data_IF_939976865943
#
_entry.id   IF_939976865943
#
_cell.length_a   1.000
_cell.length_b   1.000
_cell.length_c   1.000
_cell.angle_alpha   90.00
_cell.angle_beta   90.00
_cell.angle_gamma   90.00
#
_symmetry.space_group_name_H-M   'P 1'
#
loop_
_entity.id
_entity.type
_entity.pdbx_description
1 polymer ?
#
# COMPACT_ATOMS: atom_id res chain seq x y z
N UNK A 1 -11.82 -17.16 10.00
CA UNK A 1 -11.76 -16.82 8.89
C UNK A 1 -10.05 -16.43 8.11
N UNK A 2 -9.92 -17.32 7.37
CA UNK A 2 -8.30 -16.55 7.04
C UNK A 2 -8.71 -15.83 5.42
N UNK A 3 -7.86 -14.37 5.89
CA UNK A 3 -7.70 -13.51 4.62
C UNK A 3 -7.00 -13.86 3.17
N UNK A 4 -7.12 -14.32 2.37
CA UNK A 4 -7.03 -14.68 1.02
C UNK A 4 -6.00 -13.49 0.25
N UNK A 5 -5.06 -13.47 -0.50
CA UNK A 5 -4.45 -12.71 -1.39
C UNK A 5 -4.53 -12.87 -2.86
N UNK A 6 -4.87 -12.32 -3.54
CA UNK A 6 -4.72 -12.16 -5.01
C UNK A 6 -4.14 -11.19 -5.60
N UNK A 7 -3.36 -11.29 -6.31
CA UNK A 7 -2.51 -10.11 -7.18
C UNK A 7 -2.64 -10.47 -8.63
N UNK A 8 -3.22 -9.67 -9.48
CA UNK A 8 -4.03 -9.59 -10.63
C UNK A 8 -3.97 -8.47 -11.96
N UNK A 9 -3.75 -8.63 -12.93
CA UNK A 9 -3.78 -7.62 -13.68
C UNK A 9 -5.56 -6.81 -13.48
N UNK A 10 -5.59 -5.48 -13.81
CA UNK A 10 -7.09 -4.99 -13.71
C UNK A 10 -8.10 -5.48 -14.66
N UNK A 11 -8.02 -5.64 -15.83
CA UNK A 11 -8.86 -6.81 -16.36
C UNK A 11 -9.25 -8.38 -16.35
N UNK A 12 -8.13 -8.47 -15.25
CA UNK A 12 -8.65 -10.18 -14.71
C UNK A 12 -9.44 -10.05 -13.61
N UNK A 13 -9.74 -8.75 -12.82
CA UNK A 13 -10.41 -8.93 -12.08
C UNK A 13 -12.13 -8.78 -12.36
N UNK A 14 -13.06 -9.59 -11.97
CA UNK A 14 -14.42 -9.79 -12.04
C UNK A 14 -15.22 -8.98 -11.97
N UNK A 15 -15.98 -8.21 -12.66
CA UNK A 15 -17.46 -7.16 -11.83
C UNK A 15 -17.63 -6.72 -10.58
N UNK A 16 -18.03 -8.58 -10.14
CA UNK A 16 -17.93 -8.16 -8.66
C UNK A 16 -17.56 -7.89 -7.82
N UNK A 17 -15.87 -7.97 -8.17
CA UNK A 17 -15.07 -7.79 -7.51
C UNK A 17 -14.41 -5.66 -7.71
N UNK A 18 -14.56 -5.33 -8.85
CA UNK A 18 -14.68 -4.15 -9.06
C UNK A 18 -15.69 -3.33 -8.60
N UNK A 19 -16.70 -3.84 -8.08
CA UNK A 19 -18.11 -3.55 -7.07
C UNK A 19 -17.70 -3.30 -6.16
N UNK A 20 -17.08 -4.24 -5.65
CA UNK A 20 -16.51 -4.74 -3.85
C UNK A 20 -15.43 -3.40 -3.69
N UNK A 21 -14.55 -3.02 -4.56
CA UNK A 21 -13.39 -2.39 -4.56
C UNK A 21 -13.95 -0.98 -4.62
N UNK A 22 -15.46 -0.30 -5.46
CA UNK A 22 -15.70 0.69 -5.26
C UNK A 22 -16.50 0.75 -4.18
N UNK A 23 -17.05 0.37 -3.35
CA UNK A 23 -17.70 0.06 -2.11
C UNK A 23 -17.10 0.65 -1.33
N UNK A 24 -15.84 -0.52 -1.32
CA UNK A 24 -15.04 0.39 -0.06
C UNK A 24 -14.35 1.79 -0.27
N UNK A 25 -13.82 1.94 -1.74
CA UNK A 25 -13.38 3.75 -2.01
C UNK A 25 -14.22 4.27 -1.45
N UNK A 26 -15.58 4.18 -1.89
CA UNK A 26 -16.78 5.10 -1.03
C UNK A 26 -16.86 5.10 -0.18
N UNK A 27 -16.97 3.83 0.79
CA UNK A 27 -17.55 3.97 2.26
C UNK A 27 -15.96 4.79 2.89
N UNK A 28 -14.43 4.54 2.52
CA UNK A 28 -13.74 5.94 3.18
C UNK A 28 -14.03 6.93 2.79
N UNK A 29 -14.13 7.38 1.75
CA UNK A 29 -14.44 8.44 0.96
C UNK A 29 -15.40 9.64 1.89
N UNK A 30 -16.55 8.51 1.78
CA UNK A 30 -17.88 9.56 2.69
C UNK A 30 -17.68 9.48 4.50
N UNK A 31 -16.97 8.86 5.14
CA UNK A 31 -16.50 8.97 6.15
C UNK A 31 -15.96 9.95 6.71
N UNK A 32 -14.86 10.01 5.72
CA UNK A 32 -13.80 11.26 5.86
C UNK A 32 -13.28 12.62 5.03
N UNK A 33 -14.41 14.05 5.65
CA UNK A 33 -14.21 14.54 4.94
C UNK A 33 -12.85 15.86 4.92
N UNK A 34 -11.73 15.32 4.77
CA UNK A 34 -10.76 15.55 4.72
C UNK A 34 -9.93 15.57 3.34
N UNK A 35 -9.88 16.84 2.82
CA UNK A 35 -8.84 16.99 1.28
C UNK A 35 -8.04 16.07 0.64
N UNK A 36 -7.24 15.12 1.91
CA UNK A 36 -6.59 14.22 1.50
C UNK A 36 -7.04 12.82 0.93
N UNK A 37 -8.81 12.80 1.07
CA UNK A 37 -9.51 11.62 0.19
C UNK A 37 -10.05 12.15 -0.89
N UNK A 38 -10.29 12.97 -1.48
CA UNK A 38 -9.93 13.70 -2.54
C UNK A 38 -9.69 13.11 -3.83
N UNK A 39 -7.98 13.13 -3.41
CA UNK A 39 -7.20 11.94 -4.55
C UNK A 39 -7.68 10.32 -4.44
N UNK A 40 -8.66 10.26 -3.66
CA UNK A 40 -9.52 8.47 -4.38
C UNK A 40 -10.58 8.69 -5.36
N UNK A 41 -11.44 10.04 -5.60
CA UNK A 41 -12.22 10.10 -6.09
C UNK A 41 -11.56 9.86 -7.94
N UNK A 42 -10.52 10.41 -8.31
CA UNK A 42 -9.97 10.25 -9.37
C UNK A 42 -9.10 8.95 -9.81
N UNK A 43 -9.26 7.83 -8.83
CA UNK A 43 -8.44 6.89 -8.42
C UNK A 43 -9.22 6.14 -9.41
N UNK A 44 -8.87 5.52 -10.98
CA UNK A 44 -8.91 4.31 -11.58
C UNK A 44 -8.23 3.02 -11.43
N UNK A 45 -8.98 1.74 -10.72
CA UNK A 45 -8.06 0.52 -10.96
C UNK A 45 -7.44 0.26 -12.04
N UNK A 46 -8.10 0.87 -13.75
CA UNK A 46 -7.44 0.07 -14.56
C UNK A 46 -6.38 1.39 -15.45
N UNK A 47 -6.00 2.35 -14.11
CA UNK A 47 -4.20 3.06 -14.30
C UNK A 47 -3.49 2.55 -13.86
N UNK A 48 -3.80 1.42 -12.65
CA UNK A 48 -2.60 0.79 -11.82
C UNK A 48 -2.29 -0.68 -12.73
N UNK A 49 -0.74 -1.28 -12.58
CA UNK A 49 -0.09 -1.89 -13.19
C UNK A 49 -0.77 -3.45 -12.54
N UNK A 50 -0.74 -3.03 -11.45
CA UNK A 50 -1.71 -4.74 -10.98
C UNK A 50 -2.66 -4.17 -9.64
N UNK A 51 -3.34 -5.56 -8.85
CA UNK A 51 -3.95 -5.41 -8.41
C UNK A 51 -3.80 -6.08 -7.23
N UNK A 52 -3.59 -5.99 -6.16
CA UNK A 52 -3.92 -7.00 -4.62
C UNK A 52 -4.68 -6.92 -4.26
N UNK A 53 -5.50 -7.84 -4.15
CA UNK A 53 -7.30 -7.81 -3.39
C UNK A 53 -7.24 -9.05 -2.35
N UNK A 54 -7.45 -8.30 -1.20
CA UNK A 54 -7.45 -9.80 -0.39
C UNK A 54 -9.01 -10.38 0.29
N UNK A 55 -9.34 -11.57 -0.12
CA UNK A 55 -10.89 -11.74 0.09
C UNK A 55 -10.68 -12.97 1.33
N UNK A 56 -12.23 -12.68 2.15
CA UNK A 56 -12.89 -13.65 2.90
C UNK A 56 -13.88 -14.27 2.15
N UNK A 57 -14.34 -15.81 2.42
CA UNK A 57 -15.31 -15.57 1.86
C UNK A 57 -16.05 -14.74 0.64
N UNK A 58 -15.57 -15.01 -0.51
CA UNK A 58 -15.91 -14.71 -1.66
C UNK A 58 -15.79 -12.93 -1.82
N UNK A 59 -16.03 -12.36 -0.68
CA UNK A 59 -15.79 -10.75 -0.68
C UNK A 59 -14.77 -10.30 -0.60
N UNK A 60 -13.96 -9.00 -1.58
CA UNK A 60 -12.62 -8.29 -1.06
C UNK A 60 -13.18 -7.71 -0.12
N UNK A 61 -12.12 -7.21 0.80
CA UNK A 61 -12.26 -6.89 2.30
C UNK A 61 -10.85 -5.75 2.29
N UNK A 62 -10.07 -6.04 1.72
CA UNK A 62 -9.40 -5.05 1.46
C UNK A 62 -8.58 -4.86 -0.29
N UNK A 63 -7.89 -4.02 -0.68
CA UNK A 63 -7.19 -4.07 -1.61
C UNK A 63 -5.57 -3.01 -1.88
N UNK A 64 -4.88 -3.20 -2.64
CA UNK A 64 -3.51 -2.43 -2.57
C UNK A 64 -3.40 -2.24 -4.19
N UNK A 65 -2.86 -1.41 -4.71
CA UNK A 65 -2.38 -1.80 -6.28
C UNK A 65 -0.76 -1.26 -6.19
N UNK A 66 -0.19 -1.59 -7.38
CA UNK A 66 1.41 -1.24 -7.62
C UNK A 66 0.91 -0.47 -9.12
N UNK A 67 1.51 0.58 -8.42
CA UNK A 67 1.82 1.37 -10.07
C UNK A 67 2.90 1.68 -10.40
N UNK A 68 3.07 1.78 -11.54
CA UNK A 68 4.50 1.82 -12.34
C UNK A 68 4.75 3.47 -12.82
N UNK A 69 6.24 3.80 -12.27
CA UNK A 69 6.82 5.34 -12.91
C UNK A 69 7.52 5.17 -13.75
N UNK A 70 7.99 5.87 -14.65
CA UNK A 70 9.19 5.54 -15.33
C UNK A 70 9.88 7.04 -14.97
N UNK A 71 11.23 6.92 -14.51
CA UNK A 71 12.05 7.84 -14.61
C UNK A 71 13.91 7.65 -15.13
N UNK A 72 13.97 8.62 -15.82
CA UNK A 72 15.11 8.36 -16.81
C UNK A 72 15.09 6.93 -17.42
N UNK A 73 14.41 7.22 -18.07
CA UNK A 73 14.59 5.86 -19.20
C UNK A 73 14.44 4.57 -17.76
N UNK A 74 14.35 4.43 -16.82
CA UNK A 74 14.07 3.32 -15.52
C UNK A 74 12.85 2.97 -15.43
N UNK A 75 12.18 2.19 -14.98
CA UNK A 75 10.87 1.50 -14.55
C UNK A 75 11.30 1.40 -13.27
N UNK A 76 10.39 2.39 -12.24
CA UNK A 76 10.40 2.18 -10.98
C UNK A 76 8.96 1.84 -10.37
N UNK A 77 9.09 0.79 -9.44
CA UNK A 77 7.29 0.09 -9.10
C UNK A 77 6.65 0.89 -7.53
N UNK A 78 6.06 1.78 -7.46
CA UNK A 78 5.82 2.03 -6.16
C UNK A 78 4.27 1.02 -5.71
N UNK A 79 4.83 0.48 -4.87
CA UNK A 79 3.74 -1.05 -4.16
C UNK A 79 2.89 -0.38 -3.21
N UNK A 80 1.86 -1.10 -2.99
CA UNK A 80 1.11 -0.92 -2.06
C UNK A 80 0.51 0.46 -2.08
N UNK A 81 0.31 1.03 -3.22
CA UNK A 81 -0.32 2.32 -3.74
C UNK A 81 -1.97 2.17 -3.61
N UNK A 82 -2.25 3.13 -2.90
CA UNK A 82 -4.20 3.07 -2.63
C UNK A 82 -4.81 1.45 -1.65
N UNK A 83 -3.60 1.96 -0.64
CA UNK A 83 -4.10 0.82 0.35
C UNK A 83 -5.50 0.92 1.35
N UNK A 84 -6.50 0.51 0.68
CA UNK A 84 -7.76 0.44 1.51
C UNK A 84 -8.10 -0.91 2.39
N UNK A 85 -8.81 -1.00 3.51
CA UNK A 85 -9.51 -2.13 4.22
C UNK A 85 -10.51 -1.54 4.26
N UNK A 86 -11.83 -2.77 4.06
CA UNK A 86 -13.11 -2.85 4.70
C UNK A 86 -12.83 -2.67 6.33
N UNK A 87 -14.05 -1.52 6.85
CA UNK A 87 -14.19 -1.31 8.33
C UNK A 87 -14.33 -2.81 9.31
N UNK A 88 -15.28 -3.72 8.72
CA UNK A 88 -15.29 -4.76 9.04
C UNK A 88 -13.78 -5.31 9.71
N UNK A 89 -12.99 -5.71 8.80
CA UNK A 89 -11.63 -6.17 9.51
C UNK A 89 -10.88 -5.21 9.94
N UNK A 90 -11.22 -3.92 9.92
CA UNK A 90 -10.50 -3.14 10.43
C UNK A 90 -10.86 -2.92 11.51
N UNK A 91 -11.86 -3.24 12.09
CA UNK A 91 -12.85 -3.14 13.68
C UNK A 91 -11.86 -4.24 14.12
N UNK A 92 -12.73 -5.49 13.68
CA UNK A 92 -11.87 -7.12 14.04
C UNK A 92 -10.57 -6.94 14.61
N UNK A 93 -9.28 -5.87 13.87
CA UNK A 93 -8.14 -5.83 14.17
C UNK A 93 -7.78 -4.94 14.96
N UNK A 94 -8.72 -4.08 15.67
CA UNK A 94 -8.49 -2.56 16.42
C UNK A 94 -7.41 -1.78 16.33
N UNK A 95 -7.05 -0.40 16.56
CA UNK A 95 -6.50 0.16 16.52
C UNK A 95 -4.93 -0.38 17.56
N UNK A 96 -5.44 -1.67 19.40
CA UNK A 96 -4.73 -2.15 19.62
C UNK A 96 -4.46 -3.83 19.31
N UNK A 97 -4.53 -4.25 18.59
CA UNK A 97 -3.89 -5.51 18.38
C UNK A 97 -2.65 -5.76 16.99
N UNK A 98 -1.63 -5.62 17.60
CA UNK A 98 -0.60 -6.19 16.46
C UNK A 98 -0.82 -7.56 15.77
N UNK A 99 -1.60 -8.19 16.28
CA UNK A 99 -2.22 -9.26 15.62
C UNK A 99 -2.83 -8.68 13.79
N UNK A 100 -3.63 -8.09 13.75
CA UNK A 100 -4.01 -7.58 12.62
C UNK A 100 -3.01 -7.26 11.48
N UNK A 101 -1.86 -6.48 11.78
CA UNK A 101 -0.84 -6.04 11.31
C UNK A 101 -0.16 -7.05 10.23
N UNK A 102 -0.21 -8.67 11.05
CA UNK A 102 0.33 -9.34 10.25
C UNK A 102 -0.24 -10.21 9.41
N UNK A 103 -1.87 -10.31 8.68
CA UNK A 103 -2.49 -9.99 7.60
C UNK A 103 -2.25 -9.75 7.06
N UNK A 104 -1.24 -8.69 6.06
CA UNK A 104 -1.25 -7.75 5.31
C UNK A 104 0.17 -8.30 4.40
N UNK A 105 0.98 -9.13 5.30
CA UNK A 105 2.33 -9.27 5.14
C UNK A 105 2.26 -10.24 3.77
N UNK A 106 1.41 -10.95 3.74
CA UNK A 106 1.27 -11.77 2.10
C UNK A 106 1.31 -10.95 1.13
N UNK A 107 0.32 -10.07 1.70
CA UNK A 107 -0.33 -8.77 0.20
C UNK A 107 0.81 -7.59 -0.19
N UNK A 108 1.76 -7.49 0.59
CA UNK A 108 3.02 -6.82 0.50
C UNK A 108 4.09 -8.02 -0.20
N UNK A 109 4.11 -9.28 0.60
CA UNK A 109 5.10 -10.19 0.09
C UNK A 109 4.72 -10.37 -1.55
N UNK A 110 3.56 -10.68 -1.70
CA UNK A 110 3.21 -10.61 -3.09
C UNK A 110 3.49 -10.06 -4.57
N UNK A 111 3.37 -8.81 -3.60
CA UNK A 111 3.70 -7.81 -4.31
C UNK A 111 4.80 -7.43 -5.07
N UNK A 112 6.28 -7.91 -4.11
CA UNK A 112 7.13 -7.74 -4.40
C UNK A 112 7.84 -8.67 -5.24
N UNK A 113 7.11 -10.38 -4.61
CA UNK A 113 7.51 -11.33 -5.60
C UNK A 113 7.05 -10.99 -7.38
N UNK A 114 5.91 -10.59 -7.34
CA UNK A 114 5.53 -10.05 -8.50
C UNK A 114 6.61 -9.42 -9.26
N UNK A 115 6.97 -8.02 -8.56
CA UNK A 115 7.92 -7.40 -9.13
C UNK A 115 9.30 -7.48 -9.80
N UNK A 116 9.91 -8.19 -8.30
CA UNK A 116 10.85 -9.55 -8.94
C UNK A 116 11.37 -9.92 -10.37
N UNK A 117 10.28 -10.43 -10.58
CA UNK A 117 10.10 -11.10 -11.52
C UNK A 117 10.33 -10.19 -12.87
N UNK A 118 10.05 -9.10 -13.00
CA UNK A 118 10.86 -8.04 -13.72
C UNK A 118 11.87 -7.37 -13.51
N UNK A 119 12.38 -7.66 -13.19
CA UNK A 119 14.06 -7.07 -12.41
C UNK A 119 14.13 -5.81 -12.19
N UNK A 120 13.19 -5.29 -11.40
CA UNK A 120 13.08 -3.40 -11.00
C UNK A 120 12.86 -3.39 -10.03
N UNK A 121 13.39 -1.72 -10.14
CA UNK A 121 13.42 -1.07 -8.76
C UNK A 121 12.06 -1.11 -8.19
N UNK A 122 11.94 -1.17 -6.78
CA UNK A 122 10.54 -0.36 -6.24
C UNK A 122 10.74 -0.20 -4.63
N UNK A 123 9.83 0.54 -4.22
CA UNK A 123 9.57 1.21 -3.29
C UNK A 123 8.45 1.04 -2.73
N UNK A 124 7.94 1.64 -1.16
CA UNK A 124 6.69 1.69 -0.92
C UNK A 124 6.59 3.05 -0.34
N UNK A 125 5.70 4.07 0.31
CA UNK A 125 5.33 5.08 0.80
C UNK A 125 4.48 4.81 1.83
N UNK A 126 5.34 5.20 3.29
CA UNK A 126 3.70 5.39 4.11
C UNK A 126 3.86 6.99 4.49
N UNK A 127 2.28 7.05 4.67
CA UNK A 127 2.20 9.29 4.94
C UNK A 127 2.14 8.46 6.46
N UNK A 128 2.59 8.91 7.62
CA UNK A 128 2.10 9.23 9.13
C UNK A 128 2.50 10.55 9.94
N UNK A 129 1.81 10.43 10.45
CA UNK A 129 1.99 11.37 11.68
C UNK A 129 3.25 10.80 12.54
N UNK A 130 4.12 11.43 12.53
CA UNK A 130 5.50 12.07 13.57
C UNK A 130 6.47 10.64 13.87
N UNK A 131 6.18 9.05 13.55
CA UNK A 131 6.74 8.20 14.44
C UNK A 131 6.74 7.19 13.35
N UNK A 132 7.80 6.79 13.18
CA UNK A 132 8.58 5.72 11.77
C UNK A 132 9.24 4.27 12.93
N UNK A 133 8.70 4.63 14.67
CA UNK A 133 9.58 3.03 15.35
C UNK A 133 8.86 2.33 14.88
N UNK A 134 7.40 2.01 14.74
CA UNK A 134 6.38 1.10 14.83
C UNK A 134 6.86 0.35 13.00
N UNK A 135 6.61 1.42 11.96
CA UNK A 135 7.30 1.31 10.79
C UNK A 135 8.82 0.39 10.48
N UNK A 136 9.37 0.52 11.53
CA UNK A 136 10.92 -0.07 11.68
C UNK A 136 10.38 -1.50 12.37
N UNK A 137 9.82 -1.45 13.13
CA UNK A 137 9.75 -2.58 13.97
C UNK A 137 8.81 -3.81 13.05
N UNK A 138 7.81 -2.80 12.26
CA UNK A 138 6.58 -3.85 11.27
C UNK A 138 7.37 -4.76 9.90
N UNK A 139 8.91 -3.48 9.54
CA UNK A 139 9.36 -4.13 8.48
C UNK A 139 10.45 -5.19 9.08
N UNK A 140 10.73 -4.70 10.25
CA UNK A 140 12.23 -5.89 10.39
C UNK A 140 11.28 -7.32 10.81
N UNK A 141 10.16 -7.12 11.37
CA UNK A 141 9.53 -8.52 11.49
C UNK A 141 8.91 -8.93 10.17
N UNK A 142 8.63 -8.49 8.99
CA UNK A 142 8.64 -8.63 7.61
C UNK A 142 9.55 -9.12 7.06
N UNK A 143 10.88 -8.68 7.12
CA UNK A 143 12.20 -8.91 6.58
C UNK A 143 12.37 -10.20 7.08
N UNK A 144 12.18 -10.55 8.87
CA UNK A 144 12.85 -11.44 9.43
C UNK A 144 11.60 -13.34 8.65
N UNK A 145 10.44 -12.61 8.51
CA UNK A 145 9.47 -14.01 8.14
C UNK A 145 9.88 -14.32 6.60
N UNK A 146 10.47 -13.27 5.77
CA UNK A 146 10.35 -13.36 4.00
C UNK A 146 11.97 -13.54 3.48
N UNK A 147 12.74 -13.29 4.39
CA UNK A 147 13.97 -13.30 4.11
C UNK A 147 14.28 -12.11 2.98
N UNK A 148 13.48 -11.22 3.65
CA UNK A 148 14.04 -9.52 2.76
C UNK A 148 14.91 -8.69 3.71
N UNK A 149 15.40 -7.35 3.10
CA UNK A 149 16.20 -6.84 3.43
C UNK A 149 15.71 -5.21 3.00
N UNK A 150 13.95 -5.09 3.10
CA UNK A 150 13.51 -3.79 3.19
C UNK A 150 14.44 -2.72 3.95
N UNK A 151 14.78 -1.54 3.85
CA UNK A 151 14.79 -0.48 4.91
C UNK A 151 13.82 0.37 5.14
N UNK A 152 14.05 1.06 6.13
CA UNK A 152 12.98 2.03 6.45
C UNK A 152 13.83 3.82 6.40
N UNK A 153 13.08 4.15 5.37
CA UNK A 153 14.24 6.26 5.71
C UNK A 153 13.96 6.66 7.38
N UNK A 154 15.24 6.69 7.52
CA UNK A 154 15.30 7.74 8.50
C UNK A 154 14.97 8.94 8.38
N UNK A 155 14.77 9.61 6.91
CA UNK A 155 14.46 10.80 6.25
C UNK A 155 13.25 10.96 6.25
N UNK A 156 12.43 12.05 6.85
CA UNK A 156 10.95 12.58 6.46
C UNK A 156 10.55 13.81 5.71
N UNK A 157 9.95 13.35 4.35
CA UNK A 157 9.51 14.65 4.15
C UNK A 157 7.73 15.06 4.38
N UNK A 158 8.28 16.68 4.89
CA UNK A 158 7.07 16.88 5.14
C UNK A 158 6.21 17.25 4.10
N UNK A 159 5.13 16.85 3.86
CA UNK A 159 3.95 17.71 2.77
C UNK A 159 3.08 17.95 3.43
N UNK A 160 2.59 19.31 3.11
CA UNK A 160 1.86 20.48 3.28
C UNK A 160 0.47 19.95 2.45
N UNK A 161 -0.53 19.37 3.02
CA UNK A 161 -1.85 19.25 2.41
C UNK A 161 -2.62 20.33 3.07
N UNK A 162 -2.79 20.98 2.29
CA UNK A 162 -3.60 22.55 2.61
C UNK A 162 -4.72 22.91 4.05
N UNK A 163 -4.17 22.02 4.67
CA UNK A 163 -4.84 21.80 5.94
C UNK A 163 -3.87 22.06 7.55
N UNK A 164 -4.04 22.29 8.07
CA UNK A 164 -2.88 22.37 9.27
C UNK A 164 -2.01 21.08 9.73
N UNK A 165 -2.29 19.65 8.53
CA UNK A 165 -2.00 18.54 9.00
C UNK A 165 -0.42 18.50 8.01
N UNK A 166 0.61 18.50 8.67
CA UNK A 166 1.69 18.05 8.33
C UNK A 166 1.77 16.54 8.65
N UNK A 167 1.56 16.00 7.37
CA UNK A 167 2.23 14.27 6.73
C UNK A 167 3.81 13.95 6.85
N UNK A 168 4.00 13.58 7.95
CA UNK A 168 5.51 12.77 7.10
C UNK A 168 5.63 11.64 6.22
N UNK A 169 6.11 11.90 5.14
CA UNK A 169 5.90 10.35 4.40
C UNK A 169 7.40 10.29 4.30
N UNK A 170 7.41 8.21 4.49
CA UNK A 170 8.44 7.87 4.92
C UNK A 170 8.61 6.99 3.44
N UNK A 171 9.99 6.42 2.86
CA UNK A 171 10.39 5.61 2.08
C UNK A 171 10.92 4.00 2.80
N UNK A 172 10.48 3.46 2.17
CA UNK A 172 10.76 1.80 2.69
C UNK A 172 11.31 1.48 1.18
N UNK A 173 12.12 0.55 1.05
CA UNK A 173 12.56 0.19 0.13
C UNK A 173 14.14 -0.73 -0.10
N UNK A 174 14.07 -1.53 -1.15
CA UNK A 174 15.64 -2.69 -0.48
C UNK A 174 16.33 -1.61 -0.47
N UNK A 175 17.44 -2.15 0.64
CA UNK A 175 18.34 -2.05 0.94
C UNK A 175 19.73 -1.01 0.05
N UNK A 176 19.75 -2.35 -1.30
CA UNK A 176 20.88 -2.31 -2.63
C UNK A 176 20.10 -1.03 -3.41
N UNK A 177 18.60 -0.36 -3.37
CA UNK A 177 18.71 0.61 -4.06
C UNK A 177 18.97 2.07 -4.18
N UNK A 178 19.89 2.59 -4.52
CA UNK A 178 20.31 3.86 -4.44
C UNK A 178 19.25 4.43 -5.30
N UNK A 179 17.96 5.49 -4.82
CA UNK A 179 17.47 6.47 -5.90
C UNK A 179 17.18 7.31 -5.02
N UNK A 180 17.96 8.72 -5.62
CA UNK A 180 17.70 9.92 -4.55
C UNK A 180 16.20 10.29 -4.56
N UNK A 181 15.98 10.31 -3.26
CA UNK A 181 14.50 10.41 -2.73
C UNK A 181 13.65 11.74 -3.15
N UNK A 182 14.59 12.82 -3.24
CA UNK A 182 13.99 13.82 -3.95
C UNK A 182 13.14 13.85 -5.69
N UNK A 183 13.58 12.70 -6.03
CA UNK A 183 12.49 12.58 -7.48
C UNK A 183 11.51 11.18 -7.21
N UNK A 184 11.52 10.75 -6.17
CA UNK A 184 10.30 10.14 -5.79
C UNK A 184 8.98 10.48 -5.30
N UNK A 185 8.93 11.80 -4.85
CA UNK A 185 8.14 12.80 -4.35
C UNK A 185 7.93 14.01 -5.33
#
# INVERSE_FOLDING_TARGET
>A
MKLKHYTLKPYQLESKHLSQIHNIIEKVVSDKKDEYWDNYTDYSVFDQTMITIGVIDDKVKCFSSIYTREFYGEYVYRLFNRFLVDDDIREEGGSKSYKGEHRFFDMIHQQIEFVKTLEPKFYFMSRQRKNTRWLKWYFNKFNKQYDTNLVVSDEQYRVCNGSDYYCCQTLIYPKEMKIPFEKLL
#
